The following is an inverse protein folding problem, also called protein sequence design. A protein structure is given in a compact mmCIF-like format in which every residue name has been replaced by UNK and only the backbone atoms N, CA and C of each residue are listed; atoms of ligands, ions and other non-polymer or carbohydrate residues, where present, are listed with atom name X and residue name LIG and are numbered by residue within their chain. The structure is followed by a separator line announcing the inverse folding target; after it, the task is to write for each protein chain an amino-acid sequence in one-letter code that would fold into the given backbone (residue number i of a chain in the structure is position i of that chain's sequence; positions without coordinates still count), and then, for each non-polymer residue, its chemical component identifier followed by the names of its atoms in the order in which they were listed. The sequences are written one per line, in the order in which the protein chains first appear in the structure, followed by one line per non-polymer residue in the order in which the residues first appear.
data_IF_749745317321
#
_entry.id   IF_749745317321
#
_cell.length_a   1.000
_cell.length_b   1.000
_cell.length_c   1.000
_cell.angle_alpha   90.00
_cell.angle_beta   90.00
_cell.angle_gamma   90.00
#
_symmetry.space_group_name_H-M   'P 1'
#
loop_
_entity.id
_entity.type
_entity.pdbx_description
1 polymer ?
#
# COMPACT_ATOMS: atom_id res chain seq x y z
N UNK A 1 18.21 5.01 11.39
CA UNK A 1 16.80 5.54 11.14
C UNK A 1 16.61 6.75 11.16
N UNK A 2 16.11 7.40 9.79
CA UNK A 2 16.34 8.80 9.55
C UNK A 2 14.57 9.58 8.97
N UNK A 3 13.57 9.36 10.52
CA UNK A 3 13.17 10.39 10.59
C UNK A 3 12.86 11.49 11.50
N UNK A 4 12.30 12.42 11.08
CA UNK A 4 12.18 13.57 11.93
C UNK A 4 11.33 13.43 13.07
N UNK A 5 12.26 13.48 13.88
CA UNK A 5 11.48 13.28 15.30
C UNK A 5 10.11 13.95 16.07
N UNK A 6 9.90 15.37 15.09
CA UNK A 6 8.91 16.12 15.30
C UNK A 6 7.85 15.51 14.34
N UNK A 7 7.96 14.82 13.69
CA UNK A 7 7.19 13.44 13.21
C UNK A 7 6.85 12.61 13.95
N UNK A 8 6.85 11.89 15.00
CA UNK A 8 7.06 10.80 15.59
C UNK A 8 6.04 11.18 16.65
N UNK A 9 6.84 12.18 17.32
CA UNK A 9 5.71 12.93 18.57
C UNK A 9 4.40 13.21 18.04
N UNK A 10 4.17 13.65 16.58
CA UNK A 10 2.77 14.07 16.08
C UNK A 10 2.37 12.97 16.47
N UNK A 11 2.59 11.51 15.81
CA UNK A 11 1.87 10.56 15.99
C UNK A 11 1.40 10.32 17.62
N UNK A 12 2.79 10.26 18.22
CA UNK A 12 2.52 9.76 19.75
C UNK A 12 1.18 10.78 20.21
N UNK A 13 1.32 11.87 19.92
CA UNK A 13 0.29 12.59 20.30
C UNK A 13 -1.28 12.25 20.47
N UNK A 14 -1.66 11.35 19.31
CA UNK A 14 -2.52 11.04 18.99
C UNK A 14 -3.00 9.49 19.13
N UNK A 15 -2.00 8.47 18.95
CA UNK A 15 -2.14 6.92 18.93
C UNK A 15 -1.59 6.50 20.10
N UNK A 16 -0.75 7.21 21.29
CA UNK A 16 0.20 7.08 22.25
C UNK A 16 1.45 6.97 22.50
N UNK A 17 2.15 7.66 23.38
CA UNK A 17 3.43 7.04 23.13
C UNK A 17 3.61 5.69 23.34
N UNK A 18 3.38 5.01 23.87
CA UNK A 18 3.21 3.47 24.05
C UNK A 18 3.18 2.60 23.05
N UNK A 19 2.43 3.17 22.02
CA UNK A 19 2.00 2.49 20.64
C UNK A 19 3.21 3.30 19.75
N UNK A 20 3.96 4.16 19.90
CA UNK A 20 4.77 4.46 18.86
C UNK A 20 6.44 3.82 19.45
N UNK A 21 6.33 3.65 20.58
CA UNK A 21 7.27 2.69 21.36
C UNK A 21 7.63 1.13 21.03
N UNK A 22 6.37 1.05 21.20
CA UNK A 22 6.05 -0.93 21.01
C UNK A 22 6.96 -0.72 19.84
N UNK A 23 6.20 0.01 18.88
CA UNK A 23 5.86 -0.11 17.04
C UNK A 23 7.69 -0.16 16.85
N UNK A 24 8.14 1.38 17.80
CA UNK A 24 10.11 1.31 17.03
C UNK A 24 10.74 0.29 17.56
N UNK A 25 10.56 -0.57 19.07
CA UNK A 25 10.92 -1.53 19.54
C UNK A 25 10.94 -2.67 18.81
N UNK A 26 9.70 -2.90 17.65
CA UNK A 26 9.94 -4.16 17.09
C UNK A 26 10.49 -3.73 15.55
N UNK A 27 10.88 -2.67 15.02
CA UNK A 27 11.47 -2.04 14.29
C UNK A 27 10.29 -1.79 12.97
N UNK A 28 9.34 -1.69 13.49
CA UNK A 28 8.15 -1.38 12.52
C UNK A 28 7.78 -0.18 11.94
N UNK A 29 8.79 1.19 12.52
CA UNK A 29 8.34 2.67 11.87
C UNK A 29 9.57 2.78 11.02
N UNK A 30 9.31 2.99 9.57
CA UNK A 30 10.52 2.90 8.53
C UNK A 30 10.17 4.32 7.40
N UNK A 31 11.51 4.37 7.49
CA UNK A 31 11.47 6.20 6.79
C UNK A 31 11.81 5.63 5.58
N UNK A 32 11.26 5.79 4.49
CA UNK A 32 11.89 5.74 2.97
C UNK A 32 11.78 7.02 2.35
N UNK A 33 12.81 7.64 1.25
CA UNK A 33 12.80 9.04 0.92
C UNK A 33 11.75 9.24 -0.13
N UNK A 34 11.21 9.73 -0.23
CA UNK A 34 10.11 10.09 -1.34
C UNK A 34 10.70 11.28 -2.30
N UNK A 35 10.87 10.97 -2.80
CA UNK A 35 11.22 11.92 -3.88
C UNK A 35 9.83 13.20 -4.14
N UNK A 36 10.36 14.34 -3.99
CA UNK A 36 8.98 15.53 -3.99
C UNK A 36 9.77 16.33 -5.17
N UNK A 37 8.39 16.86 -6.08
CA UNK A 37 8.22 17.54 -7.25
C UNK A 37 7.30 18.96 -6.69
N UNK A 38 7.38 19.85 -7.32
CA UNK A 38 7.10 20.76 -7.74
C UNK A 38 5.18 20.67 -7.78
N UNK A 39 4.25 21.55 -7.34
CA UNK A 39 2.92 20.90 -7.94
C UNK A 39 2.88 21.18 -9.29
N UNK A 40 1.95 19.80 -9.91
CA UNK A 40 1.50 19.83 -11.25
C UNK A 40 0.16 20.35 -11.65
N UNK A 41 -0.09 20.25 -12.40
CA UNK A 41 -1.66 20.87 -12.91
C UNK A 41 -2.54 20.00 -11.88
N UNK A 42 -3.59 20.54 -11.79
CA UNK A 42 -4.83 19.73 -10.42
C UNK A 42 -5.74 18.80 -11.43
N UNK A 43 -5.93 18.80 -12.85
CA UNK A 43 -6.61 18.03 -13.75
C UNK A 43 -5.88 16.85 -14.02
N UNK A 44 -4.15 17.27 -14.17
CA UNK A 44 -3.33 15.84 -14.13
C UNK A 44 -3.14 15.08 -13.30
N UNK A 45 -3.42 15.63 -11.63
CA UNK A 45 -3.24 15.11 -10.82
C UNK A 45 -4.28 14.17 -10.95
N UNK A 46 -5.52 14.85 -10.82
CA UNK A 46 -6.84 14.15 -10.49
C UNK A 46 -6.68 12.67 -11.32
N UNK A 47 -6.59 13.27 -13.11
CA UNK A 47 -6.31 11.85 -13.74
C UNK A 47 -5.27 10.75 -13.41
N UNK A 48 -4.13 11.27 -12.68
CA UNK A 48 -3.40 10.42 -12.24
C UNK A 48 -3.74 9.25 -10.99
N UNK A 49 -4.36 10.02 -9.88
CA UNK A 49 -5.22 9.07 -8.77
C UNK A 49 -6.14 8.39 -9.33
N UNK A 50 -7.09 8.90 -10.73
CA UNK A 50 -8.13 8.02 -10.76
C UNK A 50 -7.43 7.08 -11.69
N UNK A 51 -6.51 6.99 -12.26
CA UNK A 51 -5.68 5.83 -13.00
C UNK A 51 -5.14 4.89 -11.89
N UNK A 52 -4.80 5.15 -11.36
CA UNK A 52 -4.15 4.31 -9.98
C UNK A 52 -4.83 4.23 -9.30
N UNK A 53 -6.32 4.54 -8.98
CA UNK A 53 -7.50 3.37 -8.01
C UNK A 53 -7.64 2.49 -8.74
N UNK A 54 -7.95 2.81 -10.21
CA UNK A 54 -8.75 1.97 -11.51
C UNK A 54 -7.70 0.96 -11.79
N UNK A 55 -6.57 1.15 -12.16
CA UNK A 55 -5.58 0.14 -11.65
C UNK A 55 -5.58 -1.08 -10.63
N UNK A 56 -5.24 -0.12 -9.46
CA UNK A 56 -5.44 -1.27 -8.26
C UNK A 56 -6.26 -2.08 -8.50
N UNK A 57 -7.66 -1.56 -8.35
CA UNK A 57 -9.04 -2.26 -8.90
C UNK A 57 -9.05 -3.02 -9.67
N UNK A 58 -9.03 -2.98 -11.11
CA UNK A 58 -8.74 -3.61 -12.02
C UNK A 58 -7.88 -5.37 -11.57
N UNK A 59 -6.70 -4.70 -10.87
CA UNK A 59 -5.92 -6.01 -10.86
C UNK A 59 -6.42 -6.50 -9.55
N UNK A 60 -7.34 -6.25 -8.69
CA UNK A 60 -7.80 -7.03 -7.60
C UNK A 60 -8.26 -8.14 -8.35
N UNK A 61 -9.11 -7.55 -8.73
CA UNK A 61 -10.76 -8.37 -9.43
C UNK A 61 -10.25 -9.01 -11.09
N UNK A 62 -8.82 -8.91 -11.40
CA UNK A 62 -8.53 -10.08 -12.42
C UNK A 62 -7.94 -11.28 -11.81
N UNK A 63 -6.76 -10.84 -10.51
CA UNK A 63 -6.26 -11.49 -9.71
C UNK A 63 -7.04 -12.15 -8.95
N UNK A 64 -8.33 -11.60 -8.65
CA UNK A 64 -9.49 -12.68 -8.01
C UNK A 64 -9.96 -13.72 -8.80
N UNK A 65 -10.22 -13.36 -9.98
CA UNK A 65 -10.60 -15.00 -10.99
C UNK A 65 -10.13 -15.55 -11.20
N UNK A 66 -8.53 -15.61 -11.35
CA UNK A 66 -7.11 -16.34 -11.86
C UNK A 66 -6.71 -17.14 -10.74
N UNK A 67 -6.90 -17.00 -8.92
CA UNK A 67 -6.90 -17.58 -8.07
C UNK A 67 -7.58 -18.42 -8.30
N UNK A 68 -9.46 -18.66 -8.95
CA UNK A 68 -9.63 -19.78 -8.68
C UNK A 68 -9.47 -20.98 -10.00
N UNK A 69 -8.46 -20.37 -10.99
CA UNK A 69 -8.01 -21.25 -12.13
C UNK A 69 -7.18 -21.45 -11.89
N UNK A 70 -6.79 -22.27 -10.91
CA UNK A 70 -5.57 -23.28 -10.47
C UNK A 70 -5.08 -23.95 -11.78
N UNK A 71 -4.53 -23.40 -12.79
CA UNK A 71 -3.69 -23.66 -13.78
C UNK A 71 -2.33 -23.26 -13.14
N UNK A 72 -0.89 -23.76 -13.89
CA UNK A 72 0.64 -23.36 -13.01
C UNK A 72 1.19 -22.97 -14.16
N UNK A 73 0.54 -22.61 -15.25
CA UNK A 73 0.99 -21.97 -16.26
C UNK A 73 0.44 -20.53 -16.15
N UNK A 74 1.40 -18.98 -16.06
CA UNK A 74 0.86 -18.20 -15.95
C UNK A 74 -0.18 -17.39 -17.02
N UNK A 75 -0.71 -16.20 -16.54
CA UNK A 75 -1.90 -15.11 -17.05
C UNK A 75 -0.78 -14.87 -18.97
N UNK A 76 -1.23 -15.42 -19.75
CA UNK A 76 -1.10 -14.37 -20.68
C UNK A 76 -1.94 -13.39 -21.03
N UNK A 77 -1.48 -11.96 -21.72
CA UNK A 77 -1.89 -11.05 -22.34
C UNK A 77 -3.14 -11.23 -22.95
N UNK A 78 -3.15 -12.16 -23.68
CA UNK A 78 -4.25 -12.50 -24.68
C UNK A 78 -5.57 -13.29 -23.37
N UNK A 79 -5.38 -13.63 -22.54
CA UNK A 79 -6.55 -14.05 -21.46
C UNK A 79 -6.96 -13.25 -20.48
N UNK A 80 -6.16 -11.80 -20.60
CA UNK A 80 -6.50 -10.55 -19.88
C UNK A 80 -7.94 -9.90 -21.35
N UNK A 81 -7.13 -9.95 -22.57
CA UNK A 81 -8.04 -8.91 -23.79
C UNK A 81 -8.83 -10.15 -23.76
N UNK A 82 -8.89 -11.31 -23.65
CA UNK A 82 -10.32 -11.87 -23.89
C UNK A 82 -11.28 -11.80 -22.53
N UNK A 83 -10.66 -11.79 -21.74
CA UNK A 83 -11.70 -11.49 -20.13
C UNK A 83 -12.04 -10.23 -20.34
N UNK A 84 -11.41 -9.08 -20.70
CA UNK A 84 -12.00 -7.99 -20.98
C UNK A 84 -13.04 -7.75 -22.49
N UNK A 85 -13.03 -8.25 -23.30
CA UNK A 85 -13.49 -8.48 -24.55
C UNK A 85 -15.21 -9.57 -24.28
N UNK A 86 -15.03 -10.69 -23.52
CA UNK A 86 -15.54 -10.99 -23.49
C UNK A 86 -16.95 -10.90 -22.25
N UNK A 87 -17.20 -9.40 -22.18
CA UNK A 87 -18.29 -9.11 -20.93
C UNK A 87 -19.60 -9.61 -21.82
N UNK A 88 -20.45 -10.86 -21.43
CA UNK A 88 -21.71 -11.06 -21.38
C UNK A 88 -22.45 -10.18 -20.20
N UNK A 89 -23.28 -9.27 -20.88
CA UNK A 89 -24.15 -8.60 -20.03
C UNK A 89 -24.73 -9.68 -18.99
N UNK A 90 -24.98 -9.28 -17.53
CA UNK A 90 -25.37 -10.23 -16.77
C UNK A 90 -24.83 -11.35 -16.27
N UNK A 91 -23.53 -11.12 -16.04
CA UNK A 91 -22.88 -12.58 -15.01
C UNK A 91 -22.25 -11.37 -14.10
N UNK A 92 -22.40 -11.91 -12.85
CA UNK A 92 -22.24 -11.01 -11.49
C UNK A 92 -21.17 -9.90 -11.69
N UNK A 93 -21.14 -8.80 -11.56
CA UNK A 93 -19.98 -7.77 -11.70
C UNK A 93 -19.01 -8.16 -10.30
N UNK A 94 -17.61 -8.14 -10.88
CA UNK A 94 -16.12 -8.58 -10.43
C UNK A 94 -16.75 -7.58 -9.38
N UNK A 95 -16.38 -8.44 -7.91
CA UNK A 95 -16.53 -8.14 -6.33
C UNK A 95 -15.42 -7.81 -6.04
N UNK A 96 -14.58 -6.42 -6.21
CA UNK A 96 -13.50 -5.97 -4.92
C UNK A 96 -13.03 -6.92 -3.81
N UNK A 97 -12.50 -7.90 -3.72
CA UNK A 97 -11.53 -8.36 -2.70
C UNK A 97 -11.39 -7.25 -1.43
N UNK A 98 -10.80 -8.14 -0.93
CA UNK A 98 -10.20 -7.37 0.82
C UNK A 98 -9.06 -6.64 0.11
N UNK A 99 -7.82 -6.68 -0.68
CA UNK A 99 -7.35 -5.72 -1.38
C UNK A 99 -7.84 -4.18 -1.61
N UNK A 100 -8.49 -4.30 -2.78
CA UNK A 100 -9.37 -2.90 -2.55
C UNK A 100 -10.39 -2.78 -1.55
N UNK A 101 -11.02 -3.06 -0.66
CA UNK A 101 -11.71 -2.99 0.44
C UNK A 101 -10.74 -2.56 1.22
N UNK A 102 -9.73 -2.69 1.95
CA UNK A 102 -8.95 -2.50 2.66
C UNK A 102 -8.15 -1.28 2.24
N UNK A 103 -7.83 -1.12 0.95
CA UNK A 103 -7.07 0.28 0.28
C UNK A 103 -8.25 1.42 0.44
N UNK A 104 -9.67 1.05 0.40
CA UNK A 104 -10.67 2.32 0.55
C UNK A 104 -10.52 2.37 2.06
N UNK A 105 -10.52 1.12 2.91
CA UNK A 105 -10.89 1.25 4.82
C UNK A 105 -9.52 2.56 4.78
N UNK A 106 -8.51 2.09 4.33
CA UNK A 106 -7.16 3.30 4.80
C UNK A 106 -7.50 4.77 4.06
N UNK A 107 -7.86 4.58 2.71
CA UNK A 107 -8.10 6.07 2.43
C UNK A 107 -8.83 6.93 2.89
N UNK A 108 -10.43 6.02 3.17
CA UNK A 108 -11.03 6.68 4.51
C UNK A 108 -10.45 7.33 5.33
N UNK A 109 -9.83 6.48 6.16
CA UNK A 109 -9.19 6.89 7.59
C UNK A 109 -8.43 8.38 7.53
N UNK A 110 -7.35 7.82 6.37
CA UNK A 110 -6.41 9.44 5.70
C UNK A 110 -7.40 10.63 5.27
N UNK A 111 -8.47 10.61 5.00
CA UNK A 111 -8.95 11.54 4.30
C UNK A 111 -9.44 12.67 6.00
N UNK A 112 -9.25 12.05 7.32
CA UNK A 112 -9.85 12.55 8.19
C UNK A 112 -8.53 13.19 9.15
N UNK A 113 -8.15 12.36 10.18
CA UNK A 113 -6.54 13.00 10.20
C UNK A 113 -5.26 11.79 9.90
N UNK A 114 -4.91 12.46 9.19
CA UNK A 114 -3.99 11.23 8.77
C UNK A 114 -3.06 10.86 10.77
N UNK A 115 -2.79 11.28 11.43
CA UNK A 115 -1.88 11.13 12.19
C UNK A 115 -2.56 10.07 13.13
N UNK A 116 -4.04 10.10 13.21
CA UNK A 116 -5.09 8.21 13.67
C UNK A 116 -5.31 7.89 12.80
N UNK A 117 -5.09 7.74 11.21
CA UNK A 117 -5.39 6.70 10.36
C UNK A 117 -5.25 5.46 10.90
N UNK A 118 -3.99 4.77 11.66
CA UNK A 118 -3.59 3.93 12.23
C UNK A 118 -4.78 2.96 13.08
N UNK A 119 -4.93 3.68 13.80
CA UNK A 119 -6.62 3.46 15.16
C UNK A 119 -7.88 3.42 14.30
N UNK A 120 -8.09 4.42 13.48
CA UNK A 120 -9.30 3.98 12.74
C UNK A 120 -9.52 3.07 11.72
N UNK A 121 -8.21 2.67 10.87
CA UNK A 121 -8.19 1.18 10.19
C UNK A 121 -8.58 0.13 11.18
N UNK A 122 -7.98 0.32 12.19
CA UNK A 122 -8.15 -1.31 12.64
C UNK A 122 -9.83 -1.39 13.62
N UNK A 123 -9.96 -0.24 13.67
CA UNK A 123 -11.38 0.07 14.37
C UNK A 123 -12.51 -0.86 13.06
N UNK A 124 -12.02 0.06 12.01
CA UNK A 124 -13.06 -0.09 10.87
C UNK A 124 -12.48 -1.68 10.18
N UNK A 125 -11.54 -1.94 10.34
CA UNK A 125 -11.23 -3.49 10.10
C UNK A 125 -12.61 -4.38 10.94
N UNK A 126 -12.42 -3.95 12.16
CA UNK A 126 -13.53 -4.29 13.57
C UNK A 126 -14.64 -4.11 13.25
N UNK A 127 -15.21 -3.04 12.81
CA UNK A 127 -16.33 -3.11 12.11
C UNK A 127 -17.03 -3.84 10.90
N UNK A 128 -16.13 -3.80 9.59
CA UNK A 128 -16.95 -3.99 8.35
C UNK A 128 -16.44 -5.98 8.28
N UNK A 129 -15.49 -6.18 9.20
CA UNK A 129 -15.22 -7.58 8.71
C UNK A 129 -16.05 -8.54 8.18
N UNK A 130 -17.19 -8.60 8.13
CA UNK A 130 -18.40 -9.42 7.70
C UNK A 130 -18.40 -8.74 6.33
N UNK A 131 -18.00 -8.05 5.88
CA UNK A 131 -18.33 -7.88 4.28
C UNK A 131 -16.53 -7.64 3.70
N UNK A 132 -15.51 -8.04 3.87
CA UNK A 132 -14.23 -8.34 3.98
C UNK A 132 -14.31 -9.76 2.66
N UNK A 133 -14.14 -9.24 1.81
CA UNK A 133 -14.03 -10.37 0.89
C UNK A 133 -12.56 -11.20 0.79
N UNK A 134 -12.48 -12.63 0.85
CA UNK A 134 -11.17 -13.29 0.59
C UNK A 134 -10.09 -12.66 1.72
N UNK A 135 -10.36 -12.39 3.03
CA UNK A 135 -9.36 -11.77 3.91
C UNK A 135 -8.18 -12.57 4.00
N UNK A 136 -6.80 -12.21 3.58
CA UNK A 136 -5.70 -12.98 4.25
C UNK A 136 -5.78 -13.57 5.79
N UNK A 137 -5.03 -14.29 6.01
CA UNK A 137 -4.66 -15.10 7.28
C UNK A 137 -4.43 -13.68 7.98
N UNK A 138 -2.94 -13.08 7.89
CA UNK A 138 -2.77 -11.75 8.55
C UNK A 138 -3.84 -11.03 8.88
N UNK A 139 -4.73 -10.36 7.89
CA UNK A 139 -5.93 -9.68 8.51
C UNK A 139 -6.71 -10.60 9.49
N UNK A 140 -7.34 -11.71 9.25
CA UNK A 140 -8.05 -13.05 10.23
C UNK A 140 -7.21 -12.80 11.32
N UNK A 141 -6.17 -12.79 11.51
CA UNK A 141 -5.57 -12.91 12.90
C UNK A 141 -5.90 -11.42 13.64
N UNK A 142 -5.21 -10.76 13.13
CA UNK A 142 -5.74 -9.16 13.36
C UNK A 142 -6.66 -8.96 14.08
N UNK A 143 -7.99 -9.00 12.88
CA UNK A 143 -9.19 -9.05 13.55
C UNK A 143 -9.50 -9.92 14.77
N UNK A 144 -9.28 -11.11 14.87
CA UNK A 144 -8.95 -12.10 16.22
C UNK A 144 -8.94 -11.60 17.20
N UNK A 145 -7.61 -11.40 17.25
CA UNK A 145 -6.77 -10.11 17.93
C UNK A 145 -7.88 -9.07 19.32
N UNK A 146 -7.78 -8.03 17.80
CA UNK A 146 -8.71 -6.75 18.27
C UNK A 146 -9.89 -7.23 18.93
N UNK A 147 -10.64 -8.44 18.19
CA UNK A 147 -11.57 -8.30 19.25
C UNK A 147 -11.80 -8.73 20.93
N UNK A 148 -10.49 -9.62 20.97
CA UNK A 148 -10.25 -10.26 22.28
C UNK A 148 -9.64 -8.77 22.75
N UNK A 149 -9.32 -7.58 22.56
CA UNK A 149 -8.91 -6.50 23.45
C UNK A 149 -7.37 -5.91 23.28
N UNK A 150 -7.33 -6.88 22.28
CA UNK A 150 -5.87 -6.70 21.87
C UNK A 150 -5.49 -5.38 21.41
N UNK A 151 -4.26 -4.48 22.13
CA UNK A 151 -4.21 -3.35 21.43
C UNK A 151 -3.74 -3.03 19.81
N UNK A 152 -4.63 -1.87 19.00
CA UNK A 152 -4.11 -2.14 17.89
C UNK A 152 -2.68 -2.40 17.09
N UNK A 153 -1.83 -1.45 17.98
CA UNK A 153 -0.13 -2.36 17.23
C UNK A 153 0.39 -3.38 17.64
N UNK A 154 -0.13 -4.05 18.76
CA UNK A 154 -0.22 -5.10 18.85
C UNK A 154 -0.68 -6.35 18.23
N UNK A 155 -1.92 -6.52 17.81
CA UNK A 155 -2.56 -7.22 17.23
C UNK A 155 -2.42 -7.74 15.80
N UNK A 156 -1.05 -7.63 15.40
CA UNK A 156 -0.94 -7.89 13.93
C UNK A 156 0.57 -9.03 14.21
N UNK A 157 -0.51 -10.36 13.42
CA UNK A 157 1.14 -11.42 13.34
C UNK A 157 2.28 -10.59 12.75
N UNK A 158 3.63 -11.32 12.99
CA UNK A 158 4.75 -11.12 12.26
C UNK A 158 5.00 -11.59 10.89
N UNK A 159 3.92 -11.00 9.95
CA UNK A 159 3.72 -11.51 8.99
C UNK A 159 4.45 -10.53 7.56
N UNK A 160 5.40 -11.39 6.40
CA UNK A 160 5.48 -10.47 5.43
C UNK A 160 4.92 -10.74 4.38
N UNK A 161 3.42 -10.94 4.52
CA UNK A 161 2.59 -11.06 3.40
C UNK A 161 1.97 -9.97 2.84
N UNK A 162 1.86 -9.71 1.37
CA UNK A 162 1.71 -8.14 0.04
C UNK A 162 0.20 -7.84 0.69
N UNK A 163 -0.36 -8.10 2.02
CA UNK A 163 -2.10 -7.63 1.50
C UNK A 163 -1.99 -6.08 2.49
N UNK A 164 -0.98 -5.89 2.79
CA UNK A 164 -0.58 -4.16 2.98
C UNK A 164 -0.18 -2.99 2.21
N UNK A 165 0.35 -3.85 0.92
CA UNK A 165 0.39 -2.89 -0.05
C UNK A 165 -0.39 -2.36 -0.82
N UNK A 166 -1.46 -2.89 -0.93
CA UNK A 166 -3.02 -1.77 -1.78
C UNK A 166 -3.32 -0.77 -0.84
N UNK A 167 -3.07 -0.19 0.85
CA UNK A 167 -3.45 -0.17 2.22
C UNK A 167 -2.11 1.60 1.52
N UNK A 168 -1.24 1.01 0.91
CA UNK A 168 0.05 2.01 0.74
C UNK A 168 0.07 2.70 -0.11
N UNK A 169 -0.85 2.32 -1.61
CA UNK A 169 -1.37 2.88 -2.20
C UNK A 169 -2.10 4.12 -1.94
N UNK A 170 -3.14 3.80 -0.97
CA UNK A 170 -4.10 4.78 -0.49
C UNK A 170 -3.17 6.19 0.50
N UNK A 171 -1.83 5.91 1.20
CA UNK A 171 -1.37 6.80 1.53
C UNK A 171 -0.13 7.60 0.79
N UNK A 172 0.30 6.54 -0.25
CA UNK A 172 0.54 7.68 -1.29
C UNK A 172 -0.06 8.90 -2.08
N UNK A 173 -1.27 8.05 -2.25
CA UNK A 173 -2.33 8.86 -3.12
C UNK A 173 -2.22 10.22 -2.46
N UNK A 174 -3.05 9.58 -0.95
CA UNK A 174 -3.33 10.79 0.17
C UNK A 174 -1.94 11.80 0.86
N UNK A 175 -1.07 11.18 1.18
CA UNK A 175 0.22 12.19 1.59
C UNK A 175 0.95 12.73 0.48
N UNK A 176 0.59 12.81 -1.09
CA UNK A 176 1.46 13.23 -1.70
C UNK A 176 2.56 14.09 -1.62
N UNK A 177 1.47 15.49 -1.03
CA UNK A 177 1.94 16.44 -1.16
C UNK A 177 2.94 16.75 0.06
N UNK A 178 3.25 15.65 1.38
CA UNK A 178 3.67 15.94 2.19
C UNK A 178 4.91 14.56 2.25
N UNK A 179 5.86 14.34 1.30
CA UNK A 179 6.67 13.16 1.37
C UNK A 179 7.67 12.87 2.50
N UNK A 180 7.75 13.78 3.09
CA UNK A 180 8.29 13.62 4.18
C UNK A 180 7.72 12.58 5.39
N UNK A 181 6.15 12.86 5.18
CA UNK A 181 5.65 12.02 6.06
C UNK A 181 5.10 10.73 5.10
N UNK A 182 5.18 10.28 4.02
CA UNK A 182 4.74 9.03 3.35
C UNK A 182 5.66 7.28 4.10
N UNK A 183 6.68 7.49 4.34
CA UNK A 183 7.30 6.39 4.75
C UNK A 183 7.10 6.31 6.09
N UNK A 184 6.61 7.12 7.08
CA UNK A 184 5.98 7.00 8.83
C UNK A 184 4.72 6.11 8.41
N UNK A 185 4.36 7.28 7.69
CA UNK A 185 2.38 6.65 7.80
C UNK A 185 1.98 5.45 7.21
N UNK A 186 2.98 5.06 5.79
CA UNK A 186 2.85 3.93 5.21
C UNK A 186 2.87 2.55 6.26
N UNK A 187 4.37 2.78 6.98
CA UNK A 187 4.64 1.44 8.07
C UNK A 187 4.06 1.59 9.34
N UNK A 188 3.12 3.11 9.71
CA UNK A 188 2.07 2.59 10.54
C UNK A 188 1.24 1.84 10.15
N UNK A 189 0.36 2.43 8.73
CA UNK A 189 -0.52 1.97 8.36
C UNK A 189 -0.62 -0.08 8.01
N UNK A 190 0.59 -0.13 7.74
CA UNK A 190 1.03 -1.85 7.53
C UNK A 190 0.71 -2.59 8.75
N UNK A 191 1.75 -1.83 9.59
CA UNK A 191 1.77 -2.60 11.22
C UNK A 191 0.47 -2.76 12.00
N UNK A 192 -0.84 -2.54 11.41
CA UNK A 192 -1.73 -2.83 11.50
C UNK A 192 -1.90 -3.97 12.05
N UNK A 193 -2.14 -4.72 10.18
CA UNK A 193 -1.94 -6.39 10.10
C UNK A 193 -1.23 -6.97 9.63
N UNK A 194 0.13 -6.16 9.67
CA UNK A 194 1.54 -6.88 9.08
C UNK A 194 2.64 -6.72 10.05
N UNK A 195 3.22 -6.96 11.16
CA UNK A 195 3.83 -6.39 11.91
C UNK A 195 4.92 -7.10 11.99
N UNK A 196 5.93 -7.37 10.64
CA UNK A 196 7.42 -7.16 9.84
C UNK A 196 8.18 -6.20 9.44
N UNK A 197 9.20 -6.02 9.90
CA UNK A 197 9.97 -4.63 9.13
C UNK A 197 9.82 -4.96 7.51
N UNK A 198 10.08 -6.12 7.03
CA UNK A 198 9.53 -6.56 5.86
C UNK A 198 8.79 -5.67 4.93
N UNK A 199 7.36 -6.20 6.06
CA UNK A 199 6.25 -5.87 5.44
C UNK A 199 6.39 -3.85 5.34
N UNK A 200 6.73 -3.46 6.53
CA UNK A 200 6.62 -2.15 7.00
C UNK A 200 7.30 -1.18 5.75
N UNK A 201 8.32 -1.77 5.57
CA UNK A 201 9.26 -0.94 4.92
C UNK A 201 8.77 -1.26 3.16
N UNK A 202 8.20 -2.25 3.01
CA UNK A 202 7.91 -2.79 1.31
C UNK A 202 6.80 -1.82 1.18
N UNK A 203 5.70 -1.54 2.55
CA UNK A 203 4.57 -0.93 2.46
C UNK A 203 5.31 1.02 2.02
N UNK A 204 6.52 1.33 3.08
CA UNK A 204 6.29 2.59 2.85
C UNK A 204 6.87 2.76 1.26
N UNK A 205 8.16 1.97 1.09
CA UNK A 205 8.92 2.12 -0.48
C UNK A 205 7.41 2.32 -1.42
N UNK A 206 6.49 1.41 -1.59
CA UNK A 206 5.73 1.54 -2.23
C UNK A 206 4.45 2.77 -2.06
N UNK A 207 4.56 3.35 -1.01
CA UNK A 207 3.82 4.47 -1.11
C UNK A 207 4.52 5.93 -1.55
N UNK A 208 5.87 5.70 -1.50
CA UNK A 208 6.60 6.62 -1.61
C UNK A 208 7.10 6.38 -3.50
N UNK A 209 7.09 5.71 -3.82
CA UNK A 209 6.72 5.30 -4.99
C UNK A 209 5.60 6.03 -6.37
N UNK A 210 4.39 6.00 -5.15
CA UNK A 210 3.13 6.36 -5.73
C UNK A 210 3.26 7.88 -5.53
N UNK A 211 3.60 8.03 -4.65
CA UNK A 211 3.41 9.76 -4.75
C UNK A 211 4.26 10.18 -5.34
N UNK A 212 5.62 9.50 -5.19
CA UNK A 212 5.99 9.99 -6.46
C UNK A 212 5.84 10.10 -7.91
N UNK A 213 5.03 9.13 -8.47
CA UNK A 213 4.62 8.91 -9.68
C UNK A 213 3.14 9.98 -10.24
N UNK A 214 2.71 10.10 -9.17
CA UNK A 214 1.50 11.02 -9.33
C UNK A 214 1.89 12.24 -8.85
N UNK A 215 3.40 13.01 -8.77
CA UNK A 215 3.21 14.25 -8.65
C UNK A 215 4.25 14.78 -9.78
N UNK A 216 4.72 13.81 -10.64
CA UNK A 216 6.00 13.70 -11.20
C UNK A 216 5.77 14.35 -12.34
N UNK A 217 6.37 15.69 -12.94
CA UNK A 217 6.64 16.39 -13.79
C UNK A 217 6.41 15.38 -15.04
N UNK A 218 6.23 15.43 -16.14
CA UNK A 218 5.48 14.76 -17.63
C UNK A 218 7.32 14.69 -18.49
N UNK A 219 7.52 15.34 -18.31
CA UNK A 219 9.00 15.05 -18.68
C UNK A 219 10.80 13.97 -18.05
N UNK A 220 9.80 13.43 -17.02
CA UNK A 220 10.66 12.75 -15.69
C UNK A 220 10.52 11.44 -16.15
N UNK A 221 11.01 10.55 -16.40
CA UNK A 221 10.82 9.05 -16.84
C UNK A 221 10.18 8.33 -15.21
N UNK A 222 9.40 7.95 -15.51
CA UNK A 222 9.66 6.67 -14.11
C UNK A 222 10.40 6.07 -14.35
N UNK A 223 11.22 5.39 -15.02
CA UNK A 223 12.63 4.98 -14.64
C UNK A 223 13.69 5.79 -13.94
N UNK A 224 13.78 6.89 -13.91
CA UNK A 224 14.49 7.76 -12.96
C UNK A 224 13.79 7.49 -11.35
N UNK A 225 12.54 7.46 -11.10
CA UNK A 225 11.65 7.23 -9.72
C UNK A 225 12.07 6.27 -9.12
N UNK A 226 12.03 5.05 -9.46
CA UNK A 226 12.07 3.66 -8.69
C UNK A 226 13.59 3.53 -7.92
N UNK A 227 14.30 3.33 -9.19
CA UNK A 227 15.70 3.16 -8.51
C UNK A 227 16.24 4.17 -7.04
N UNK A 228 15.81 5.73 -7.22
CA UNK A 228 15.41 6.92 -6.07
C UNK A 228 14.67 6.17 -4.98
N UNK A 229 13.66 6.06 -5.16
CA UNK A 229 13.14 5.49 -3.86
C UNK A 229 13.73 3.79 -3.38
N UNK A 230 13.83 2.90 -4.43
CA UNK A 230 14.71 1.43 -3.83
C UNK A 230 16.49 1.87 -2.87
N UNK A 231 17.06 3.41 -3.71
CA UNK A 231 18.33 3.06 -2.92
C UNK A 231 18.09 3.79 -1.45
N UNK A 232 16.73 4.00 -1.22
CA UNK A 232 17.26 4.83 0.02
C UNK A 232 16.13 3.85 1.42
N UNK A 233 15.95 2.43 0.62
CA UNK A 233 15.25 1.23 1.73
C UNK A 233 16.88 1.02 2.49
N UNK A 234 16.33 0.97 3.51
CA UNK A 234 17.04 0.40 4.59
C UNK A 234 17.95 -1.05 5.07
N UNK A 235 16.53 -1.73 4.85
CA UNK A 235 16.80 -3.48 4.88
C UNK A 235 16.88 -3.73 3.54
N UNK A 236 18.41 -4.58 3.29
CA UNK A 236 19.18 -5.73 2.45
C UNK A 236 18.32 -6.03 1.86
N UNK A 237 16.91 -7.11 1.98
CA UNK A 237 16.13 -7.93 1.35
C UNK A 237 15.34 -7.21 0.92
N UNK A 238 14.94 -6.35 1.31
CA UNK A 238 13.61 -5.32 0.12
C UNK A 238 14.22 -4.91 -0.57
N UNK A 239 15.31 -3.76 -0.23
CA UNK A 239 16.30 -3.61 -1.53
C UNK A 239 16.75 -3.98 -2.61
N UNK A 240 17.49 -5.11 -2.22
CA UNK A 240 18.33 -6.41 -3.26
C UNK A 240 16.81 -6.93 -4.42
N UNK A 241 15.88 -7.66 -3.50
CA UNK A 241 14.81 -8.17 -3.97
C UNK A 241 14.22 -6.92 -5.09
N UNK A 242 14.24 -5.62 -4.89
CA UNK A 242 13.56 -4.56 -6.13
C UNK A 242 14.71 -4.26 -6.96
N UNK A 243 16.14 -4.02 -6.47
CA UNK A 243 17.17 -3.88 -7.23
C UNK A 243 17.19 -4.78 -8.42
N UNK A 244 16.89 -6.29 -7.93
CA UNK A 244 17.23 -7.23 -9.10
C UNK A 244 16.12 -7.53 -9.72
N UNK A 245 14.50 -7.09 -9.64
CA UNK A 245 13.74 -6.91 -10.48
C UNK A 245 13.73 -5.77 -11.21
N UNK A 246 14.47 -4.53 -10.75
CA UNK A 246 14.71 -3.80 -11.88
C UNK A 246 15.91 -3.85 -13.09
N UNK A 247 16.74 -5.08 -12.70
CA UNK A 247 17.75 -5.29 -13.37
C UNK A 247 17.38 -6.74 -14.41
N UNK A 248 16.55 -7.30 -13.54
CA UNK A 248 16.00 -8.80 -14.42
C UNK A 248 15.47 -8.39 -15.77
N UNK A 249 14.37 -7.39 -15.50
CA UNK A 249 13.42 -7.48 -16.94
C UNK A 249 12.76 -5.96 -17.22
N UNK A 250 12.63 -4.94 -18.09
CA UNK A 250 12.15 -4.30 -18.64
C UNK A 250 10.48 -4.01 -18.01
N UNK A 251 10.67 -3.96 -16.66
CA UNK A 251 9.14 -4.05 -15.94
C UNK A 251 8.94 -2.14 -16.52
N UNK A 252 9.82 -1.23 -17.16
CA UNK A 252 9.48 -0.37 -17.59
C UNK A 252 9.70 -0.52 -19.45
N UNK A 253 9.84 -1.15 -20.30
CA UNK A 253 9.75 -1.40 -21.25
C UNK A 253 8.93 -1.66 -22.46
N UNK A 254 7.63 -1.88 -21.80
CA UNK A 254 6.14 -1.29 -21.91
C UNK A 254 6.06 -0.16 -22.67
N UNK A 255 6.47 0.45 -23.96
CA UNK A 255 5.72 1.97 -24.27
C UNK A 255 4.28 2.25 -23.89
N UNK A 256 4.07 3.15 -22.93
CA UNK A 256 2.32 3.72 -22.76
C UNK A 256 2.33 4.83 -24.25
N UNK A 257 1.65 3.87 -25.07
CA UNK A 257 1.49 4.63 -26.52
C UNK A 257 0.17 5.03 -26.23
#
# INVERSE_FOLDING_TARGET
MNYDPTLLQRYAATLGDDAIESLAERELIRSVNTPAFDPIDADLLVDRVAGTVAGLTLGDALAARFRRSRTDDGMDLADVHRWLGGRRRGQGGHRLTAPSQTFVMSAEALLGDPSRAPRELATTIVRQHRSLRSPGNAIRYTLDALRQGAPWFEAAPPSYGNAALPRAVAVGLALHALPEQIGVAASLDAAVSHASPRATESAAALASIVAAIVTRPEDVPLADIVPRVVASIELPEVRDELEEMLAGNGMFAVPFS
#
